data_IF_927905900034
#
_entry.id   IF_927905900034
#
_cell.length_a   1.000
_cell.length_b   1.000
_cell.length_c   1.000
_cell.angle_alpha   90.00
_cell.angle_beta   90.00
_cell.angle_gamma   90.00
#
_symmetry.space_group_name_H-M   'P 1'
#
loop_
_entity.id
_entity.type
_entity.pdbx_description
1 polymer ?
#
# COMPACT_ATOMS: atom_id res chain seq x y z
N UNK A 1 43.97 -63.24 -32.66
CA UNK A 1 44.20 -62.65 -31.34
C UNK A 1 43.05 -60.78 -31.30
N UNK A 2 41.59 -61.22 -31.55
CA UNK A 2 40.90 -59.65 -32.01
C UNK A 2 39.63 -59.74 -31.24
N UNK A 3 39.60 -60.82 -30.22
CA UNK A 3 38.23 -61.49 -30.09
C UNK A 3 37.80 -60.12 -28.61
N UNK A 4 39.14 -60.18 -27.48
CA UNK A 4 38.62 -59.03 -26.95
C UNK A 4 38.17 -57.75 -26.83
N UNK A 5 37.97 -57.30 -27.86
CA UNK A 5 36.94 -56.14 -27.66
C UNK A 5 35.63 -56.29 -27.53
N UNK A 6 35.42 -57.43 -28.49
CA UNK A 6 34.14 -57.86 -28.58
C UNK A 6 33.53 -58.35 -27.68
N UNK A 7 34.00 -59.36 -26.96
CA UNK A 7 33.86 -60.23 -25.62
C UNK A 7 33.42 -58.91 -24.23
N UNK A 8 34.65 -57.79 -24.24
CA UNK A 8 34.46 -56.99 -23.24
C UNK A 8 33.26 -56.28 -23.51
N UNK A 9 32.76 -55.63 -24.51
CA UNK A 9 31.65 -54.79 -25.03
C UNK A 9 30.19 -55.70 -24.48
N UNK A 10 30.25 -56.95 -24.93
CA UNK A 10 29.10 -58.10 -24.58
C UNK A 10 29.00 -57.97 -23.46
N UNK A 11 30.22 -58.41 -22.34
CA UNK A 11 29.78 -58.71 -20.82
C UNK A 11 29.80 -57.25 -20.28
N UNK A 12 29.88 -56.18 -21.16
CA UNK A 12 29.82 -54.73 -19.93
C UNK A 12 28.25 -54.50 -20.68
N UNK A 13 27.77 -54.43 -21.64
CA UNK A 13 26.20 -54.72 -21.85
C UNK A 13 25.37 -55.57 -21.25
N UNK A 14 25.93 -57.14 -20.81
CA UNK A 14 25.33 -57.80 -20.53
C UNK A 14 24.97 -57.25 -18.66
N UNK A 15 26.60 -56.80 -18.22
CA UNK A 15 26.40 -56.66 -16.93
C UNK A 15 25.72 -55.36 -16.58
N UNK A 16 25.81 -54.10 -17.68
CA UNK A 16 24.36 -53.27 -17.74
C UNK A 16 23.14 -54.01 -17.59
N UNK A 17 22.53 -54.34 -18.54
CA UNK A 17 21.01 -54.89 -18.91
C UNK A 17 20.70 -55.60 -17.08
N UNK A 18 22.08 -56.79 -16.57
CA UNK A 18 21.58 -57.11 -15.34
C UNK A 18 21.12 -56.67 -14.11
N UNK A 19 21.96 -55.35 -14.06
CA UNK A 19 22.29 -54.01 -13.64
C UNK A 19 20.92 -53.26 -13.01
N UNK A 20 19.98 -52.96 -14.96
CA UNK A 20 19.06 -52.29 -14.65
C UNK A 20 17.39 -53.44 -14.85
N UNK A 21 17.86 -54.64 -14.88
CA UNK A 21 16.78 -55.26 -14.49
C UNK A 21 16.77 -55.45 -13.09
N UNK A 22 18.01 -56.05 -12.01
CA UNK A 22 17.91 -56.07 -10.83
C UNK A 22 17.48 -54.42 -10.07
N UNK A 23 17.79 -53.70 -10.44
CA UNK A 23 16.97 -51.96 -9.96
C UNK A 23 15.62 -52.14 -10.25
N UNK A 24 14.80 -52.51 -11.54
CA UNK A 24 13.66 -52.73 -12.06
C UNK A 24 12.79 -53.52 -11.13
N UNK A 25 13.36 -54.54 -11.19
CA UNK A 25 12.83 -55.84 -10.25
C UNK A 25 12.58 -55.64 -8.53
N UNK A 26 13.02 -54.43 -8.25
CA UNK A 26 12.86 -54.43 -6.97
C UNK A 26 11.95 -53.73 -6.26
N UNK A 27 10.79 -53.85 -5.31
CA UNK A 27 9.38 -54.11 -4.93
C UNK A 27 9.50 -52.59 -4.99
N UNK A 28 10.63 -51.62 -3.96
CA UNK A 28 10.60 -50.03 -3.79
C UNK A 28 11.10 -49.26 -4.81
N UNK A 29 10.99 -50.07 -6.65
CA UNK A 29 11.07 -49.33 -7.87
C UNK A 29 10.05 -47.96 -7.77
N UNK A 30 8.27 -48.33 -7.93
CA UNK A 30 7.47 -47.32 -8.12
C UNK A 30 7.91 -46.01 -6.47
N UNK A 31 8.03 -46.73 -5.77
CA UNK A 31 8.11 -45.76 -4.60
C UNK A 31 9.20 -44.52 -5.18
N UNK A 32 10.47 -45.49 -5.27
CA UNK A 32 11.65 -44.39 -5.93
C UNK A 32 11.21 -43.82 -6.75
N UNK A 33 10.82 -43.71 -8.10
CA UNK A 33 10.18 -42.49 -8.73
C UNK A 33 9.09 -41.80 -8.41
N UNK A 34 8.37 -42.36 -7.45
CA UNK A 34 6.97 -40.93 -6.45
C UNK A 34 8.10 -40.30 -5.88
N UNK A 35 8.85 -40.58 -5.51
CA UNK A 35 9.45 -39.64 -4.00
C UNK A 35 10.40 -39.41 -5.03
N UNK A 36 11.03 -39.11 -5.95
CA UNK A 36 12.36 -39.40 -6.86
C UNK A 36 12.65 -37.37 -6.46
N UNK A 37 13.59 -37.07 -6.08
CA UNK A 37 14.25 -35.62 -5.81
C UNK A 37 14.46 -34.85 -7.17
N UNK A 38 13.33 -34.34 -7.43
CA UNK A 38 12.94 -33.70 -8.66
C UNK A 38 13.75 -32.53 -9.26
N UNK A 39 14.21 -32.03 -7.49
CA UNK A 39 15.32 -30.62 -7.73
C UNK A 39 16.76 -31.32 -7.77
N UNK A 40 17.10 -32.16 -7.79
CA UNK A 40 18.30 -32.46 -8.31
C UNK A 40 18.64 -32.79 -9.82
N UNK A 41 17.80 -32.49 -10.31
CA UNK A 41 18.05 -32.45 -12.17
C UNK A 41 18.78 -31.40 -12.39
N UNK A 42 19.49 -31.35 -12.98
CA UNK A 42 20.46 -30.64 -13.63
C UNK A 42 20.77 -30.27 -14.91
N UNK A 43 20.64 -28.69 -15.55
CA UNK A 43 20.85 -29.18 -16.93
C UNK A 43 21.35 -29.96 -17.72
N UNK A 44 22.81 -30.14 -17.14
CA UNK A 44 23.82 -31.01 -17.84
C UNK A 44 22.72 -32.42 -17.80
N UNK A 45 22.55 -32.96 -16.52
CA UNK A 45 21.08 -34.61 -16.93
C UNK A 45 20.05 -34.28 -17.80
N UNK A 46 19.28 -32.99 -18.20
CA UNK A 46 18.45 -33.08 -19.32
C UNK A 46 19.16 -33.12 -20.46
N UNK A 47 20.48 -32.19 -20.85
CA UNK A 47 20.64 -32.33 -22.14
C UNK A 47 21.50 -33.10 -22.53
N UNK A 48 21.65 -33.96 -21.72
CA UNK A 48 22.29 -35.46 -22.06
C UNK A 48 21.11 -36.41 -22.01
N UNK A 49 20.05 -36.38 -21.66
CA UNK A 49 19.12 -37.08 -22.03
C UNK A 49 18.25 -36.80 -23.00
N UNK A 50 17.95 -35.48 -23.86
CA UNK A 50 17.51 -34.80 -24.90
C UNK A 50 18.07 -35.56 -26.46
N UNK A 51 18.96 -35.99 -26.49
CA UNK A 51 19.37 -36.76 -28.07
C UNK A 51 18.47 -38.19 -28.07
N UNK A 52 18.08 -38.76 -26.68
CA UNK A 52 17.22 -39.98 -25.94
C UNK A 52 15.40 -39.94 -26.57
N UNK A 53 15.34 -39.00 -25.79
CA UNK A 53 13.83 -38.06 -25.90
C UNK A 53 13.50 -37.59 -27.20
N UNK A 54 14.00 -37.28 -28.23
CA UNK A 54 13.77 -36.94 -29.52
C UNK A 54 13.79 -37.98 -30.26
N UNK A 55 14.43 -39.08 -30.20
CA UNK A 55 14.24 -40.23 -31.04
C UNK A 55 13.07 -41.20 -31.46
N UNK A 56 12.48 -40.76 -32.77
CA UNK A 56 11.54 -41.23 -33.04
C UNK A 56 10.73 -42.46 -32.83
N UNK A 57 11.46 -43.33 -32.00
CA UNK A 57 11.09 -44.82 -31.87
C UNK A 57 10.89 -43.96 -30.26
N UNK A 58 11.29 -43.26 -29.53
CA UNK A 58 11.05 -42.72 -28.20
C UNK A 58 9.51 -41.59 -27.65
N UNK A 59 8.58 -43.06 -28.51
CA UNK A 59 6.99 -42.65 -28.32
C UNK A 59 6.27 -42.90 -27.90
N UNK A 60 4.64 -42.60 -27.34
CA UNK A 60 4.01 -43.16 -26.20
C UNK A 60 2.94 -44.67 -27.42
N UNK A 61 3.43 -44.19 -28.90
CA UNK A 61 2.60 -45.21 -29.71
C UNK A 61 3.62 -46.44 -29.72
N UNK A 62 5.07 -46.37 -29.69
CA UNK A 62 6.01 -47.51 -29.91
C UNK A 62 5.86 -48.07 -28.36
N UNK A 63 5.61 -47.11 -27.46
CA UNK A 63 5.81 -47.78 -26.13
C UNK A 63 4.91 -48.54 -26.04
N UNK A 64 3.37 -48.41 -25.80
CA UNK A 64 2.61 -49.14 -25.66
C UNK A 64 2.09 -50.41 -26.46
N UNK A 65 3.12 -50.38 -27.52
CA UNK A 65 3.22 -51.82 -28.50
C UNK A 65 4.07 -52.65 -27.72
N UNK A 66 4.55 -51.97 -26.97
CA UNK A 66 5.93 -53.12 -26.12
C UNK A 66 4.73 -53.49 -24.91
N UNK A 67 4.74 -52.78 -24.04
CA UNK A 67 3.89 -52.82 -22.73
C UNK A 67 3.12 -51.81 -22.31
N UNK A 68 2.18 -51.56 -20.92
CA UNK A 68 1.62 -50.53 -20.52
C UNK A 68 3.32 -49.91 -19.71
N UNK A 69 3.39 -50.93 -18.88
CA UNK A 69 4.76 -50.24 -18.17
C UNK A 69 5.90 -49.12 -18.68
N UNK A 70 6.09 -49.70 -19.74
CA UNK A 70 7.60 -49.36 -20.29
C UNK A 70 6.58 -47.40 -21.20
N UNK A 71 5.14 -47.78 -21.11
CA UNK A 71 4.23 -46.68 -21.40
C UNK A 71 4.64 -45.33 -20.22
N UNK A 72 4.48 -46.00 -19.24
CA UNK A 72 4.50 -45.52 -17.90
C UNK A 72 5.63 -44.88 -17.63
N UNK A 73 7.13 -45.74 -17.91
CA UNK A 73 8.03 -44.72 -18.03
C UNK A 73 8.60 -43.91 -18.70
N UNK A 74 8.19 -44.24 -20.39
CA UNK A 74 8.50 -43.22 -21.08
C UNK A 74 7.80 -41.97 -20.74
N UNK A 75 6.46 -42.21 -20.42
CA UNK A 75 5.46 -41.01 -20.29
C UNK A 75 6.18 -40.04 -18.79
N UNK A 76 7.22 -41.01 -17.81
CA UNK A 76 7.72 -40.22 -16.48
C UNK A 76 8.78 -39.68 -16.75
N UNK A 77 9.91 -40.05 -17.72
CA UNK A 77 11.04 -39.60 -18.00
C UNK A 77 10.81 -37.77 -18.66
N UNK A 78 9.90 -37.92 -19.73
CA UNK A 78 9.78 -36.76 -20.77
C UNK A 78 9.11 -35.90 -20.03
N UNK A 79 8.10 -35.94 -18.21
CA UNK A 79 7.32 -35.09 -17.38
C UNK A 79 8.57 -35.08 -16.68
N UNK A 80 9.67 -35.75 -16.25
CA UNK A 80 10.55 -35.22 -15.37
C UNK A 80 11.47 -34.22 -16.26
N UNK A 81 11.57 -34.13 -17.48
CA UNK A 81 12.55 -33.21 -18.11
C UNK A 81 12.09 -32.12 -18.76
N UNK A 82 10.44 -32.11 -19.07
CA UNK A 82 9.55 -30.63 -18.87
C UNK A 82 9.59 -30.52 -17.22
N UNK A 83 9.07 -30.95 -16.24
CA UNK A 83 8.94 -30.69 -15.46
C UNK A 83 10.44 -29.30 -15.02
N UNK A 84 11.51 -29.80 -15.26
CA UNK A 84 12.61 -29.41 -14.86
C UNK A 84 12.91 -28.03 -15.93
N UNK A 85 12.47 -27.66 -17.24
CA UNK A 85 12.19 -26.67 -17.46
C UNK A 85 11.39 -25.58 -17.26
N UNK A 86 10.69 -26.26 -17.14
CA UNK A 86 9.51 -25.08 -16.66
C UNK A 86 9.55 -24.71 -15.02
N UNK A 87 10.34 -25.44 -14.22
CA UNK A 87 10.69 -24.74 -12.80
C UNK A 87 11.85 -23.92 -12.73
N UNK A 88 12.81 -23.81 -13.93
CA UNK A 88 13.34 -23.32 -14.09
C UNK A 88 13.26 -21.65 -14.63
N UNK A 89 11.86 -21.81 -15.21
CA UNK A 89 11.49 -20.20 -15.69
C UNK A 89 10.53 -20.23 -14.16
N UNK A 90 10.02 -21.13 -13.33
CA UNK A 90 9.14 -20.40 -11.69
C UNK A 90 9.99 -20.25 -10.91
N UNK A 91 11.00 -20.91 -10.73
CA UNK A 91 11.64 -20.25 -9.56
C UNK A 91 11.94 -18.92 -9.09
N UNK A 92 12.61 -18.26 -10.13
CA UNK A 92 12.73 -16.70 -10.75
C UNK A 92 11.76 -15.90 -9.93
N UNK A 93 10.51 -16.38 -10.77
CA UNK A 93 9.38 -15.41 -10.85
C UNK A 93 8.53 -15.84 -9.55
N UNK A 94 8.61 -16.62 -8.97
CA UNK A 94 8.35 -17.21 -7.44
C UNK A 94 8.72 -16.07 -6.68
N UNK A 95 10.34 -16.22 -6.69
CA UNK A 95 11.69 -15.50 -5.64
C UNK A 95 11.11 -13.91 -5.95
N UNK A 96 10.83 -13.71 -7.10
CA UNK A 96 10.25 -12.05 -7.37
C UNK A 96 9.19 -11.37 -6.70
N UNK A 97 8.23 -12.42 -7.27
CA UNK A 97 6.97 -12.19 -6.48
C UNK A 97 6.97 -12.28 -5.30
N UNK A 98 7.63 -12.91 -4.30
CA UNK A 98 7.72 -13.18 -2.69
C UNK A 98 8.40 -11.53 -2.19
N UNK A 99 9.57 -10.98 -2.95
CA UNK A 99 10.17 -9.72 -2.83
C UNK A 99 8.82 -8.52 -3.24
N UNK A 100 8.49 -8.65 -4.17
CA UNK A 100 7.56 -7.30 -4.62
C UNK A 100 5.76 -7.48 -3.82
N UNK A 101 5.93 -8.54 -3.07
CA UNK A 101 4.87 -8.85 -2.07
C UNK A 101 5.07 -8.32 -1.12
N UNK A 102 6.39 -8.46 -0.85
CA UNK A 102 6.84 -8.19 0.61
C UNK A 102 7.47 -6.37 0.71
N UNK A 103 7.97 -5.59 -0.49
CA UNK A 103 7.98 -4.52 -0.49
C UNK A 103 6.37 -3.76 -0.60
N UNK A 104 5.07 -4.42 -1.61
CA UNK A 104 3.97 -3.86 -1.28
C UNK A 104 3.13 -3.90 0.34
N UNK A 105 3.88 -4.86 1.03
CA UNK A 105 3.05 -4.82 2.35
C UNK A 105 3.52 -3.74 3.16
N UNK A 106 5.14 -3.35 2.74
CA UNK A 106 5.76 -2.10 3.88
C UNK A 106 4.96 -0.65 3.28
N UNK A 107 5.26 -0.53 1.83
CA UNK A 107 4.32 1.01 1.24
C UNK A 107 2.82 0.88 1.88
N UNK A 108 2.19 -0.22 1.50
CA UNK A 108 0.62 -0.12 2.36
C UNK A 108 0.81 -0.25 3.56
N UNK A 109 1.69 -0.11 4.09
CA UNK A 109 1.75 0.36 5.63
C UNK A 109 1.99 1.61 6.08
N UNK A 110 3.03 2.16 5.08
CA UNK A 110 3.25 3.65 5.63
C UNK A 110 2.45 4.20 4.57
N UNK A 111 1.84 4.11 3.98
CA UNK A 111 0.34 4.60 2.71
C UNK A 111 -0.80 5.02 4.14
N UNK A 112 -0.88 3.90 4.85
CA UNK A 112 -2.02 3.84 6.42
C UNK A 112 -1.49 4.75 7.15
N UNK A 113 -0.09 4.88 7.79
CA UNK A 113 0.22 5.48 8.82
C UNK A 113 0.37 6.97 8.16
N UNK A 114 0.53 7.61 6.95
CA UNK A 114 0.76 9.05 6.65
C UNK A 114 -0.76 9.10 6.24
N UNK A 115 -1.68 8.14 5.64
CA UNK A 115 -2.95 8.43 5.58
C UNK A 115 -4.37 9.10 7.01
N UNK A 116 -3.43 8.50 8.38
CA UNK A 116 -4.26 8.65 9.73
C UNK A 116 -3.34 10.05 9.60
N UNK A 117 -2.42 10.00 9.60
CA UNK A 117 -1.71 11.29 10.09
C UNK A 117 -2.45 12.79 9.23
N UNK A 118 -2.45 12.29 8.24
CA UNK A 118 -3.17 13.72 7.12
C UNK A 118 -4.67 13.46 7.94
N UNK A 119 -5.32 12.68 7.83
CA UNK A 119 -6.82 12.47 8.70
C UNK A 119 -6.94 13.15 10.04
N UNK A 120 -5.50 13.18 11.04
CA UNK A 120 -5.82 14.14 12.22
C UNK A 120 -5.69 15.41 11.95
N UNK A 121 -4.51 15.67 10.78
CA UNK A 121 -4.40 17.16 10.45
C UNK A 121 -5.45 17.64 9.97
N UNK A 122 -6.87 17.09 9.25
CA UNK A 122 -7.74 17.84 8.86
C UNK A 122 -8.41 18.12 9.71
N UNK A 123 -8.87 17.17 10.55
CA UNK A 123 -9.31 17.67 12.26
C UNK A 123 -8.97 18.67 12.99
N UNK A 124 -7.90 18.89 13.35
CA UNK A 124 -7.13 19.87 13.77
C UNK A 124 -7.58 21.18 13.22
N UNK A 125 -7.62 21.35 11.55
CA UNK A 125 -7.38 22.56 10.93
C UNK A 125 -8.89 22.60 11.07
N UNK A 126 -9.89 21.80 11.11
CA UNK A 126 -11.43 21.78 10.85
C UNK A 126 -11.39 22.89 12.64
N UNK A 127 -11.00 21.83 13.38
CA UNK A 127 -11.37 22.76 14.59
C UNK A 127 -11.03 24.11 14.86
N UNK A 128 -9.32 24.17 14.89
CA UNK A 128 -9.19 25.80 14.27
C UNK A 128 -9.82 26.35 13.15
N UNK A 129 -10.42 26.26 12.48
CA UNK A 129 -10.29 27.15 11.56
C UNK A 129 -12.81 27.59 12.50
N UNK A 130 -13.39 26.45 13.03
CA UNK A 130 -14.32 27.07 13.62
C UNK A 130 -13.77 27.81 14.53
N UNK A 131 -12.76 27.72 15.54
CA UNK A 131 -12.54 28.88 16.67
C UNK A 131 -12.13 30.03 15.96
N UNK A 132 -11.22 30.27 15.05
CA UNK A 132 -10.99 31.64 14.11
C UNK A 132 -12.23 32.39 13.54
N UNK A 133 -13.01 31.34 13.09
CA UNK A 133 -14.57 31.95 12.84
C UNK A 133 -15.33 32.54 13.70
N UNK A 134 -15.67 32.00 15.04
CA UNK A 134 -16.28 32.42 16.21
C UNK A 134 -15.46 33.50 17.16
N UNK A 135 -14.17 33.75 16.54
CA UNK A 135 -13.37 34.52 17.63
C UNK A 135 -13.62 36.11 16.45
N UNK A 136 -13.74 35.86 14.72
CA UNK A 136 -14.05 37.05 13.84
C UNK A 136 -15.22 37.13 14.57
N UNK A 137 -16.20 36.45 14.34
CA UNK A 137 -17.62 36.85 14.88
C UNK A 137 -17.82 37.62 16.10
N UNK A 138 -17.23 37.35 16.90
CA UNK A 138 -17.21 38.05 18.48
C UNK A 138 -16.31 39.51 18.03
N UNK A 139 -15.14 39.66 17.36
CA UNK A 139 -14.65 40.78 16.76
C UNK A 139 -15.42 41.59 16.39
N UNK A 140 -15.74 41.04 15.65
CA UNK A 140 -17.04 42.21 14.72
C UNK A 140 -17.93 42.54 16.21
N UNK A 141 -18.87 41.85 16.24
CA UNK A 141 -20.02 42.24 17.35
C UNK A 141 -19.69 43.26 18.37
N UNK A 142 -18.25 42.98 18.64
CA UNK A 142 -17.42 43.82 20.02
C UNK A 142 -17.61 45.40 19.04
N UNK A 143 -17.41 45.11 17.92
CA UNK A 143 -16.78 46.15 17.38
C UNK A 143 -17.86 46.87 17.05
N UNK A 144 -19.33 46.76 16.68
CA UNK A 144 -20.41 47.22 16.75
C UNK A 144 -20.75 47.93 17.88
N UNK A 145 -20.68 47.30 18.78
CA UNK A 145 -21.23 47.52 20.07
C UNK A 145 -20.15 48.72 21.04
N UNK A 146 -19.28 48.79 20.58
CA UNK A 146 -18.05 49.74 20.96
C UNK A 146 -18.67 51.25 20.09
N UNK A 147 -19.02 50.65 18.57
CA UNK A 147 -19.25 51.76 17.38
C UNK A 147 -20.50 52.87 17.83
N UNK A 148 -21.46 51.39 18.54
CA UNK A 148 -22.76 52.68 19.37
C UNK A 148 -22.37 52.85 20.33
N UNK A 149 -21.97 52.56 21.49
CA UNK A 149 -21.19 53.26 22.94
C UNK A 149 -20.57 54.47 22.52
N UNK A 150 -19.72 54.33 21.68
CA UNK A 150 -18.86 55.90 21.01
C UNK A 150 -20.06 57.12 20.66
N UNK A 151 -20.94 56.18 20.02
CA UNK A 151 -22.24 57.10 19.38
C UNK A 151 -22.88 57.83 20.54
N UNK A 152 -23.27 56.84 21.95
CA UNK A 152 -24.42 57.39 22.47
C UNK A 152 -23.62 57.95 23.52
N UNK A 153 -22.44 58.56 23.84
CA UNK A 153 -21.06 59.00 24.52
C UNK A 153 -21.03 60.49 24.02
N UNK A 154 -20.97 60.38 22.61
CA UNK A 154 -20.94 61.65 21.63
C UNK A 154 -22.17 62.35 21.69
N UNK A 155 -23.50 61.84 21.85
CA UNK A 155 -24.20 62.52 21.88
C UNK A 155 -24.83 63.08 23.84
N UNK A 156 -24.46 62.32 24.78
CA UNK A 156 -24.26 62.67 26.07
C UNK A 156 -23.41 63.79 26.47
N UNK A 157 -22.39 63.88 25.22
CA UNK A 157 -21.49 65.03 25.57
C UNK A 157 -21.86 66.26 24.86
N UNK A 158 -22.44 65.98 23.71
CA UNK A 158 -22.97 67.35 23.47
C UNK A 158 -24.59 67.77 23.90
N UNK A 159 -25.23 66.76 24.68
CA UNK A 159 -26.15 67.43 25.27
C UNK A 159 -26.20 68.04 26.84
N UNK A 160 -24.54 67.70 27.60
CA UNK A 160 -24.26 68.20 28.39
C UNK A 160 -23.66 69.53 28.40
N UNK A 161 -22.88 69.71 26.96
CA UNK A 161 -22.68 71.03 26.69
C UNK A 161 -23.79 71.98 26.28
N UNK A 162 -24.91 71.82 26.05
CA UNK A 162 -26.31 72.33 25.50
C UNK A 162 -26.98 72.69 26.63
N UNK A 163 -27.00 71.71 27.68
CA UNK A 163 -27.47 71.86 28.48
C UNK A 163 -26.56 72.92 29.96
N UNK A 164 -25.40 73.22 29.58
CA UNK A 164 -24.70 73.80 30.69
C UNK A 164 -24.74 75.40 29.72
N UNK A 165 -25.08 75.53 28.75
CA UNK A 165 -24.99 76.79 28.15
C UNK A 165 -26.78 77.41 28.44
N UNK A 166 -27.73 76.14 28.65
CA UNK A 166 -28.73 77.02 29.13
C UNK A 166 -29.21 76.98 30.34
N UNK A 167 -28.22 76.66 31.20
CA UNK A 167 -28.12 76.72 32.64
C UNK A 167 -27.56 77.94 32.86
N UNK A 168 -26.43 78.36 32.02
CA UNK A 168 -26.38 79.83 32.47
C UNK A 168 -27.07 81.17 31.61
N UNK A 169 -27.55 80.44 30.50
CA UNK A 169 -28.75 81.71 29.92
C UNK A 169 -29.85 81.42 31.25
N UNK A 170 -30.60 81.10 31.64
CA UNK A 170 -31.09 80.79 32.80
C UNK A 170 -31.01 81.65 33.81
N UNK A 171 -29.98 81.26 34.26
CA UNK A 171 -29.02 82.17 35.40
C UNK A 171 -28.76 83.65 34.98
N UNK A 172 -28.69 84.18 33.65
CA UNK A 172 -28.51 85.30 33.54
C UNK A 172 -30.01 85.88 33.52
N UNK A 173 -31.01 85.44 32.81
CA UNK A 173 -31.91 85.70 32.51
C UNK A 173 -32.89 86.26 34.36
N UNK A 174 -32.49 84.92 35.12
CA UNK A 174 -33.31 84.81 36.14
C UNK A 174 -31.88 86.47 37.14
N UNK A 175 -30.84 86.77 37.03
CA UNK A 175 -30.66 88.16 37.32
C UNK A 175 -31.23 89.46 37.08
N UNK A 176 -31.28 89.21 35.65
CA UNK A 176 -31.63 90.38 34.96
C UNK A 176 -33.18 90.36 35.32
N UNK A 177 -34.13 89.50 35.14
CA UNK A 177 -35.44 90.15 35.65
C UNK A 177 -35.48 90.51 37.16
N UNK A 178 -34.49 90.23 38.24
CA UNK A 178 -34.62 90.55 39.25
C UNK A 178 -34.45 91.73 39.85
N UNK A 179 -33.34 91.98 38.76
CA UNK A 179 -32.77 93.41 38.61
C UNK A 179 -33.98 94.52 38.04
N UNK A 180 -34.65 94.26 36.49
CA UNK A 180 -35.53 94.81 36.51
C UNK A 180 -36.63 95.12 37.28
N UNK A 181 -37.09 94.11 38.20
CA UNK A 181 -38.17 94.20 39.21
C UNK A 181 -37.52 94.82 40.56
N UNK A 182 -36.13 95.25 40.78
CA UNK A 182 -35.77 96.25 41.62
C UNK A 182 -36.04 97.62 40.88
N UNK A 183 -35.66 97.68 39.99
CA UNK A 183 -35.81 99.32 39.13
C UNK A 183 -37.36 99.80 39.01
N UNK A 184 -38.21 98.43 39.14
CA UNK A 184 -39.82 99.45 39.21
C UNK A 184 -40.37 99.10 40.53
N UNK A 185 -39.50 98.90 41.40
CA UNK A 185 -40.05 99.15 42.67
C UNK A 185 -39.71 100.56 43.61
N UNK A 186 -38.62 101.31 42.46
CA UNK A 186 -38.20 102.78 43.09
C UNK A 186 -38.41 103.49 42.16
N UNK A 187 -39.25 103.08 41.52
CA UNK A 187 -40.32 104.34 40.74
C UNK A 187 -41.42 104.15 41.52
#
# INVERSE_FOLDING_TARGET
MVALPIQFRRLFNDIVYNFVNMFMSTTGFLAALQNFPKDTINDEVVELLEPYLIMKDYNMETAKRVCGDVAGLLSWTKSMAFFFGINKEVLPLKYNLAVQEARLAVAMKELKSVEQELQDKENDLKSVKAQYESAIANKEKLAEEAAVCRRKMSRASMLITELAGEYKRWTDESKQQRTDQKVMWME
#
